data_IF_601751132941
#
_entry.id   IF_601751132941
#
_cell.length_a   1.000
_cell.length_b   1.000
_cell.length_c   1.000
_cell.angle_alpha   90.00
_cell.angle_beta   90.00
_cell.angle_gamma   90.00
#
_symmetry.space_group_name_H-M   'P 1'
#
loop_
_entity.id
_entity.type
_entity.pdbx_description
1 polymer ?
#
# COMPACT_ATOMS: atom_id res chain seq x y z
N UNK A 1 -5.32 -11.90 14.73
CA UNK A 1 -5.94 -10.72 14.29
C UNK A 1 -6.33 -10.76 13.16
N UNK A 2 -6.28 -9.31 12.50
CA UNK A 2 -7.32 -9.44 11.16
C UNK A 2 -6.32 -8.95 9.84
N UNK A 3 -6.56 -9.80 8.92
CA UNK A 3 -5.30 -9.07 7.93
C UNK A 3 -6.76 -8.84 6.35
N UNK A 4 -5.93 -7.86 6.15
CA UNK A 4 -6.94 -7.25 4.37
C UNK A 4 -5.75 -8.06 3.14
N UNK A 5 -5.71 -8.91 2.54
CA UNK A 5 -5.09 -9.15 1.55
C UNK A 5 -5.91 -8.32 0.35
N UNK A 6 -5.23 -7.22 -0.19
CA UNK A 6 -5.77 -6.74 -1.76
C UNK A 6 -4.77 -7.36 -3.02
N UNK A 7 -5.37 -8.25 -3.92
CA UNK A 7 -4.88 -9.08 -4.96
C UNK A 7 -5.24 -8.49 -6.33
N UNK A 8 -4.00 -8.27 -7.01
CA UNK A 8 -4.57 -7.33 -8.39
C UNK A 8 -3.41 -8.66 -9.30
N UNK A 9 -3.79 -9.77 -10.04
CA UNK A 9 -3.70 -10.24 -11.18
C UNK A 9 -4.78 -11.03 -11.72
N UNK A 10 -4.72 -11.02 -13.18
CA UNK A 10 -6.19 -11.57 -13.85
C UNK A 10 -6.45 -12.73 -13.70
N UNK A 11 -5.34 -13.69 -13.90
CA UNK A 11 -5.38 -15.46 -13.87
C UNK A 11 -4.95 -15.95 -12.92
N UNK A 12 -6.30 -16.42 -12.27
CA UNK A 12 -5.65 -16.63 -10.95
C UNK A 12 -5.29 -18.27 -10.88
N UNK A 13 -4.77 -18.83 -11.76
CA UNK A 13 -3.82 -20.29 -11.94
C UNK A 13 -2.67 -19.48 -11.85
N UNK A 14 -1.96 -18.43 -11.94
CA UNK A 14 -0.86 -18.17 -12.44
C UNK A 14 -0.32 -18.29 -10.47
N UNK A 15 1.04 -17.79 -11.07
CA UNK A 15 2.55 -18.04 -9.81
C UNK A 15 1.68 -16.84 -8.45
N UNK A 16 0.93 -15.78 -8.80
CA UNK A 16 0.52 -14.95 -7.85
C UNK A 16 -0.59 -15.62 -7.89
N UNK A 17 -1.42 -15.96 -8.43
CA UNK A 17 -2.91 -16.73 -7.73
C UNK A 17 -2.15 -17.88 -6.52
N UNK A 18 -1.43 -18.92 -6.61
CA UNK A 18 -1.04 -19.59 -5.94
C UNK A 18 -0.19 -19.08 -4.75
N UNK A 19 0.57 -18.47 -4.79
CA UNK A 19 1.02 -17.55 -3.82
C UNK A 19 -0.35 -16.67 -2.91
N UNK A 20 -0.83 -16.16 -3.14
CA UNK A 20 -2.52 -15.59 -2.92
C UNK A 20 -2.59 -16.60 -1.91
N UNK A 21 -3.18 -17.75 -2.36
CA UNK A 21 -4.04 -18.87 -1.95
C UNK A 21 -3.18 -19.43 -0.69
N UNK A 22 -1.73 -19.82 -1.26
CA UNK A 22 -0.87 -20.15 0.25
C UNK A 22 -0.90 -18.84 1.51
N UNK A 23 -0.74 -17.45 1.14
CA UNK A 23 -0.37 -16.66 1.69
C UNK A 23 -1.85 -16.87 3.08
N UNK A 24 -3.20 -17.08 2.42
CA UNK A 24 -3.97 -17.01 3.28
C UNK A 24 -4.55 -18.27 3.96
N UNK A 25 -3.66 -19.52 3.24
CA UNK A 25 -3.98 -20.53 4.30
C UNK A 25 -3.10 -20.40 5.42
N UNK A 26 -1.81 -19.94 4.87
CA UNK A 26 -0.85 -19.85 6.11
C UNK A 26 -1.04 -18.97 7.43
N UNK A 27 -2.00 -17.54 6.82
CA UNK A 27 -2.46 -16.83 7.95
C UNK A 27 -4.00 -17.70 8.98
N UNK A 28 -4.34 -18.50 8.25
CA UNK A 28 -5.95 -18.78 8.82
C UNK A 28 -5.15 -20.08 9.58
N UNK A 29 -4.01 -20.86 9.33
CA UNK A 29 -3.52 -21.83 10.02
C UNK A 29 -3.23 -21.24 11.32
N UNK A 30 -2.75 -20.16 11.31
CA UNK A 30 -2.16 -19.06 12.16
C UNK A 30 -2.70 -18.51 13.66
N UNK A 31 -4.11 -18.60 13.10
CA UNK A 31 -5.32 -18.11 13.86
C UNK A 31 -5.81 -16.76 13.39
N UNK A 32 -5.10 -16.29 12.05
CA UNK A 32 -5.60 -15.07 11.81
C UNK A 32 -7.24 -14.99 11.16
N UNK A 33 -7.82 -13.95 10.48
CA UNK A 33 -9.10 -14.04 9.84
C UNK A 33 -8.27 -13.21 8.87
N UNK A 34 -8.49 -13.59 7.79
CA UNK A 34 -8.38 -12.93 6.71
C UNK A 34 -9.65 -12.63 5.98
N UNK A 35 -9.40 -11.25 5.11
CA UNK A 35 -10.57 -10.87 4.23
C UNK A 35 -9.61 -10.56 2.85
N UNK A 36 -9.86 -11.23 1.88
CA UNK A 36 -9.76 -10.89 0.54
C UNK A 36 -10.11 -10.08 -0.50
N UNK A 37 -9.46 -8.71 -1.06
CA UNK A 37 -10.11 -8.24 -1.91
C UNK A 37 -9.31 -8.62 -3.23
N UNK A 38 -9.89 -9.37 -3.88
CA UNK A 38 -9.37 -9.80 -5.34
C UNK A 38 -9.82 -9.17 -6.18
N UNK A 39 -9.33 -8.00 -6.83
CA UNK A 39 -9.71 -6.54 -7.80
C UNK A 39 -10.41 -7.33 -8.89
N UNK A 40 -9.92 -8.12 -9.86
CA UNK A 40 -10.20 -8.97 -10.98
C UNK A 40 -11.64 -9.15 -11.00
N UNK A 41 -11.12 -10.43 -9.74
CA UNK A 41 -12.65 -11.77 -9.21
C UNK A 41 -13.61 -10.57 -8.59
N UNK A 42 -13.78 -9.32 -8.62
CA UNK A 42 -14.43 -8.25 -8.07
C UNK A 42 -15.08 -7.61 -9.32
N UNK A 43 -14.17 -7.40 -10.33
CA UNK A 43 -14.36 -6.72 -11.29
C UNK A 43 -14.06 -5.50 -11.26
N UNK A 44 -13.46 -4.89 -10.09
CA UNK A 44 -13.40 -3.43 -9.39
C UNK A 44 -12.74 -2.58 -10.68
N UNK A 45 -14.06 -1.51 -10.47
CA UNK A 45 -13.52 -0.25 -11.09
C UNK A 45 -12.70 0.23 -10.88
N UNK A 46 -11.45 0.57 -11.76
CA UNK A 46 -10.05 1.34 -11.42
C UNK A 46 -10.40 2.99 -11.92
N UNK A 47 -11.33 3.26 -12.45
CA UNK A 47 -10.85 4.58 -12.88
C UNK A 47 -11.90 5.44 -11.96
N UNK A 48 -11.29 6.31 -11.02
CA UNK A 48 -12.22 7.09 -10.38
C UNK A 48 -12.99 8.35 -11.22
N UNK A 49 -14.13 8.64 -11.13
CA UNK A 49 -15.52 9.49 -11.45
C UNK A 49 -16.37 9.58 -10.68
N UNK A 50 -17.10 10.62 -11.40
CA UNK A 50 -18.56 11.42 -10.43
C UNK A 50 -19.34 10.21 -9.81
N UNK A 51 -19.59 9.03 -10.49
CA UNK A 51 -20.08 8.13 -10.39
C UNK A 51 -19.69 7.21 -8.63
N UNK A 52 -18.54 7.54 -8.20
CA UNK A 52 -18.51 7.05 -7.01
C UNK A 52 -18.59 8.19 -5.80
N UNK A 53 -19.35 9.09 -6.20
CA UNK A 53 -20.52 9.78 -5.27
C UNK A 53 -21.92 9.30 -5.74
N UNK A 54 -23.15 8.68 -5.06
CA UNK A 54 -24.36 8.81 -5.29
C UNK A 54 -24.74 10.26 -4.95
N UNK A 55 -24.20 11.22 -4.79
CA UNK A 55 -24.94 12.51 -4.72
C UNK A 55 -24.04 13.09 -6.37
N UNK A 56 -23.69 12.33 -6.59
CA UNK A 56 -22.93 13.08 -8.32
C UNK A 56 -21.68 13.79 -7.57
N UNK A 57 -21.56 14.57 -8.93
CA UNK A 57 -20.67 16.06 -8.58
C UNK A 57 -21.27 17.22 -7.66
N UNK A 58 -20.91 17.77 -6.76
CA UNK A 58 -21.28 18.89 -6.00
C UNK A 58 -21.43 20.38 -6.63
N UNK A 59 -20.67 20.36 -8.35
CA UNK A 59 -20.57 21.48 -8.34
C UNK A 59 -20.67 21.53 -10.28
N UNK A 60 -20.56 22.48 -10.70
CA UNK A 60 -20.26 22.09 -11.65
C UNK A 60 -19.47 21.44 -12.78
N UNK A 61 -18.52 21.54 -12.14
CA UNK A 61 -17.26 20.54 -12.41
C UNK A 61 -17.13 19.58 -11.38
N UNK A 62 -16.84 18.52 -11.81
CA UNK A 62 -16.34 17.55 -10.85
C UNK A 62 -15.07 17.28 -10.15
N UNK A 63 -15.03 17.50 -9.14
CA UNK A 63 -13.71 18.13 -8.37
C UNK A 63 -13.57 16.54 -7.35
N UNK A 64 -12.17 15.80 -7.90
CA UNK A 64 -12.28 14.29 -6.96
C UNK A 64 -11.90 14.67 -5.55
N UNK A 65 -11.54 15.82 -4.79
CA UNK A 65 -11.11 15.86 -3.75
C UNK A 65 -12.31 16.39 -2.92
N UNK A 66 -12.97 17.17 -3.26
CA UNK A 66 -14.04 17.79 -2.58
C UNK A 66 -15.46 16.53 -2.87
N UNK A 67 -15.62 16.39 -3.82
CA UNK A 67 -16.89 15.38 -4.78
C UNK A 67 -16.73 14.15 -3.25
N UNK A 68 -15.33 13.65 -3.39
CA UNK A 68 -14.98 12.20 -2.62
C UNK A 68 -15.26 12.95 -0.82
N UNK A 69 -14.77 13.91 -0.30
CA UNK A 69 -15.41 14.43 1.01
C UNK A 69 -16.59 14.68 1.00
N UNK A 70 -17.51 15.33 0.23
CA UNK A 70 -18.33 15.19 0.76
C UNK A 70 -19.40 13.94 0.82
N UNK A 71 -18.60 13.14 -0.22
CA UNK A 71 -19.53 11.45 -0.06
C UNK A 71 -18.74 10.94 0.64
N UNK A 72 -17.92 10.92 1.14
CA UNK A 72 -17.30 10.49 2.75
C UNK A 72 -17.65 10.40 3.84
N UNK A 73 -17.94 12.16 4.16
CA UNK A 73 -18.33 12.71 5.39
C UNK A 73 -19.92 12.20 5.66
N UNK A 74 -20.84 12.47 4.34
CA UNK A 74 -22.10 11.95 4.73
C UNK A 74 -22.95 10.60 4.20
N UNK A 75 -21.51 9.45 4.16
CA UNK A 75 -22.03 8.48 3.65
C UNK A 75 -22.55 8.03 2.17
N UNK A 76 -22.21 8.75 1.57
CA UNK A 76 -22.78 8.66 0.06
C UNK A 76 -21.59 8.01 -0.96
N UNK A 77 -20.95 7.74 -0.32
CA UNK A 77 -19.86 6.85 -1.37
C UNK A 77 -20.82 5.98 -2.16
N UNK A 78 -20.09 5.54 -3.34
CA UNK A 78 -20.48 4.33 -3.69
C UNK A 78 -20.44 2.96 -3.05
N UNK A 79 -21.18 1.94 -3.08
CA UNK A 79 -21.33 0.76 -2.34
C UNK A 79 -19.89 -0.19 -2.05
N UNK A 80 -19.47 -0.09 -3.60
CA UNK A 80 -18.04 -1.06 -3.32
C UNK A 80 -16.67 -0.01 -2.81
N UNK A 81 -16.60 0.99 -2.91
CA UNK A 81 -15.41 1.86 -2.56
C UNK A 81 -15.81 1.91 -0.41
N UNK A 82 -16.85 1.87 0.39
CA UNK A 82 -17.51 1.90 1.45
C UNK A 82 -17.28 0.59 1.89
N UNK A 83 -17.64 -0.84 1.42
CA UNK A 83 -17.26 -1.58 1.25
C UNK A 83 -15.59 -1.91 1.77
N UNK A 84 -14.64 -1.23 0.97
CA UNK A 84 -13.69 -2.01 0.98
C UNK A 84 -12.79 -0.53 1.86
N UNK A 85 -13.59 0.22 2.64
CA UNK A 85 -13.00 1.72 3.26
C UNK A 85 -13.49 0.89 4.84
N UNK A 86 -14.47 0.15 4.78
CA UNK A 86 -14.61 -1.31 6.20
C UNK A 86 -13.90 -1.94 6.00
N UNK A 87 -13.34 -2.93 5.14
CA UNK A 87 -12.05 -4.16 5.27
C UNK A 87 -11.04 -2.75 6.01
N UNK A 88 -10.61 -2.15 5.23
CA UNK A 88 -9.31 -1.56 6.01
C UNK A 88 -9.60 -1.05 7.52
N UNK A 89 -10.88 -0.50 7.74
CA UNK A 89 -10.60 -0.30 9.12
C UNK A 89 -11.15 -1.37 9.65
N UNK A 90 -11.60 -1.88 9.30
CA UNK A 90 -11.64 -3.78 10.57
C UNK A 90 -9.98 -4.39 10.80
N UNK A 91 -9.67 -4.19 9.37
CA UNK A 91 -7.91 -4.90 9.55
C UNK A 91 -7.17 -4.24 10.15
N UNK A 92 -6.07 -5.25 10.78
CA UNK A 92 -4.88 -4.79 11.47
C UNK A 92 -3.67 -5.04 10.93
N UNK A 93 -3.79 -5.57 9.38
CA UNK A 93 -2.95 -5.79 8.58
C UNK A 93 -3.12 -5.99 7.08
N UNK A 94 -2.63 -5.17 6.35
CA UNK A 94 -2.89 -4.99 5.49
C UNK A 94 -2.14 -5.58 4.37
N UNK A 95 -2.40 -6.68 3.29
CA UNK A 95 -0.86 -6.99 2.14
C UNK A 95 -1.70 -6.62 0.94
N UNK A 96 -0.87 -6.14 0.33
CA UNK A 96 -0.89 -6.01 -1.08
C UNK A 96 0.14 -6.75 -2.01
N UNK A 97 -0.67 -7.55 -2.87
CA UNK A 97 -0.16 -8.55 -3.70
C UNK A 97 -0.28 -8.40 -5.02
N UNK A 98 0.51 -8.15 -6.07
CA UNK A 98 0.71 -7.62 -7.02
C UNK A 98 2.15 -7.84 -8.00
N UNK A 99 1.94 -8.03 -9.39
CA UNK A 99 3.38 -7.87 -10.28
C UNK A 99 3.61 -6.42 -10.53
N UNK A 100 4.91 -6.49 -10.86
CA UNK A 100 5.39 -5.08 -11.19
C UNK A 100 5.58 -4.84 -12.27
N UNK A 101 4.48 -3.97 -12.65
CA UNK A 101 4.38 -4.01 -14.08
C UNK A 101 4.93 -2.44 -14.25
N UNK A 102 5.27 -2.38 -15.87
CA UNK A 102 6.02 -0.72 -15.74
C UNK A 102 6.37 -0.26 -14.90
N UNK A 103 7.04 -0.99 -13.86
CA UNK A 103 8.09 -0.25 -12.87
C UNK A 103 6.83 0.11 -11.67
N UNK A 104 5.39 -0.29 -11.44
CA UNK A 104 4.88 0.16 -10.53
C UNK A 104 3.40 -1.01 -10.32
N UNK A 105 2.52 -0.64 -10.02
CA UNK A 105 1.09 -1.92 -9.58
C UNK A 105 0.32 -1.71 -10.74
N UNK A 106 -0.25 -2.75 -10.63
CA UNK A 106 -1.34 -3.01 -11.87
C UNK A 106 -2.26 -1.74 -11.82
N UNK A 107 -2.94 -1.17 -12.92
CA UNK A 107 -3.51 -0.13 -13.30
C UNK A 107 -5.17 -0.28 -12.26
N UNK A 108 -5.41 -1.51 -11.99
CA UNK A 108 -6.85 -1.85 -11.03
C UNK A 108 -6.34 -1.74 -9.66
N UNK A 109 -4.99 -1.91 -9.06
CA UNK A 109 -4.63 -1.82 -8.16
C UNK A 109 -4.67 -0.31 -7.56
N UNK A 110 -3.60 0.52 -8.56
CA UNK A 110 -3.85 1.76 -8.69
C UNK A 110 -5.18 2.52 -8.20
N UNK A 111 -6.29 2.25 -9.24
CA UNK A 111 -7.41 2.57 -8.57
C UNK A 111 -8.61 2.43 -8.10
N UNK A 112 -7.68 1.38 -7.53
CA UNK A 112 -8.28 1.07 -5.63
C UNK A 112 -7.99 1.74 -5.03
N UNK A 113 -6.66 2.13 -4.79
CA UNK A 113 -5.96 3.48 -4.12
C UNK A 113 -6.65 4.23 -3.88
N UNK A 114 -6.93 5.14 -5.59
CA UNK A 114 -7.47 6.31 -6.03
C UNK A 114 -9.12 6.32 -5.32
N UNK A 115 -9.26 5.25 -5.87
CA UNK A 115 -10.90 5.55 -5.35
C UNK A 115 -11.56 5.23 -3.84
N UNK A 116 -10.59 4.01 -2.99
CA UNK A 116 -10.99 3.79 -1.58
C UNK A 116 -10.40 4.69 -0.87
N UNK A 117 -9.38 5.38 -1.09
CA UNK A 117 -8.65 6.63 -0.40
C UNK A 117 -9.16 8.08 -0.66
N UNK A 118 -10.28 8.11 0.09
CA UNK A 118 -11.26 9.23 0.04
C UNK A 118 -10.54 10.15 0.72
N UNK A 119 -11.05 11.56 0.71
CA UNK A 119 -10.65 12.93 1.80
C UNK A 119 -11.25 12.86 2.67
N UNK A 120 -10.60 12.91 3.79
CA UNK A 120 -10.77 12.84 5.34
C UNK A 120 -11.15 11.67 6.06
N UNK A 121 -10.69 10.27 4.46
CA UNK A 121 -10.29 8.93 5.21
C UNK A 121 -9.06 8.58 5.00
N UNK A 122 -8.36 8.53 4.11
CA UNK A 122 -6.80 8.59 4.29
C UNK A 122 -5.80 9.84 4.16
N UNK A 123 -6.72 11.04 3.72
CA UNK A 123 -6.18 12.00 3.49
C UNK A 123 -6.55 13.45 3.89
N UNK A 124 -6.64 14.20 4.06
CA UNK A 124 -6.90 15.50 4.87
C UNK A 124 -7.32 15.41 6.05
N UNK A 125 -6.62 14.74 6.83
CA UNK A 125 -7.07 14.45 8.29
C UNK A 125 -6.08 15.18 9.65
N UNK A 126 -6.48 15.23 10.70
CA UNK A 126 -5.83 15.78 11.63
C UNK A 126 -5.61 17.70 11.29
N UNK A 127 -5.04 18.14 12.48
CA UNK A 127 -4.82 19.79 12.36
C UNK A 127 -4.00 20.51 11.52
N UNK A 128 -4.05 21.58 10.79
CA UNK A 128 -3.18 22.19 10.36
C UNK A 128 -2.81 23.57 11.00
N UNK A 129 -1.74 23.70 11.31
CA UNK A 129 -0.88 24.86 11.83
C UNK A 129 0.30 25.22 11.58
N UNK A 130 1.00 26.20 12.11
CA UNK A 130 2.71 26.44 12.22
C UNK A 130 3.10 25.30 12.70
N UNK A 131 2.42 24.43 13.69
CA UNK A 131 3.78 23.49 14.44
C UNK A 131 3.45 22.22 14.05
N UNK A 132 2.48 22.21 13.16
CA UNK A 132 1.74 20.43 12.71
C UNK A 132 1.09 20.40 11.86
N UNK A 133 1.19 19.62 10.91
CA UNK A 133 0.78 19.81 9.06
C UNK A 133 -0.34 18.24 8.65
N UNK A 134 -1.37 18.28 9.46
CA UNK A 134 -2.07 17.44 9.39
C UNK A 134 -1.79 15.88 9.62
N UNK A 135 -2.60 15.22 9.71
CA UNK A 135 -2.10 13.78 10.35
C UNK A 135 -1.59 12.82 9.37
N UNK A 136 -0.68 12.78 8.70
CA UNK A 136 0.37 12.05 7.83
C UNK A 136 1.41 11.43 7.83
N UNK A 137 1.86 10.55 7.44
CA UNK A 137 3.80 9.83 7.28
C UNK A 137 3.68 9.76 8.96
N UNK A 138 2.97 8.44 8.99
CA UNK A 138 3.31 7.76 10.60
C UNK A 138 2.42 8.28 11.31
N UNK A 139 1.32 8.93 10.79
CA UNK A 139 0.23 9.41 11.70
C UNK A 139 -0.91 9.15 10.86
N UNK A 140 -1.71 9.48 11.13
CA UNK A 140 -3.85 9.04 10.44
C UNK A 140 -4.42 8.02 10.88
N UNK A 141 -4.75 7.96 9.48
CA UNK A 141 -6.33 6.53 9.90
C UNK A 141 -5.78 5.43 10.12
N UNK A 142 -4.88 5.01 9.42
CA UNK A 142 -4.32 3.54 9.39
C UNK A 142 -3.05 3.69 10.60
N UNK A 143 -2.86 4.79 11.52
CA UNK A 143 -2.17 4.47 12.29
C UNK A 143 -2.11 3.26 13.07
N UNK A 144 -0.93 2.36 13.59
CA UNK A 144 -0.75 1.35 14.42
C UNK A 144 -1.05 0.40 13.74
N UNK A 145 -1.90 0.12 12.11
CA UNK A 145 -1.94 -1.10 11.12
C UNK A 145 -0.96 -1.00 10.37
N UNK A 146 -0.20 -2.01 9.65
CA UNK A 146 0.85 -2.94 10.00
C UNK A 146 0.43 -2.85 7.99
N UNK A 147 1.30 -2.88 7.27
CA UNK A 147 1.43 -3.07 5.73
C UNK A 147 2.69 -3.73 5.07
N UNK A 148 2.12 -4.96 4.35
CA UNK A 148 3.68 -5.56 3.69
C UNK A 148 3.25 -5.38 2.21
N UNK A 149 4.37 -5.58 1.56
CA UNK A 149 3.74 -5.82 -0.06
C UNK A 149 4.54 -7.25 -0.86
N UNK A 150 3.92 -7.82 -1.43
CA UNK A 150 4.36 -9.01 -2.12
C UNK A 150 4.17 -8.79 -3.56
N UNK A 151 5.38 -8.80 -4.21
CA UNK A 151 5.69 -8.26 -5.53
C UNK A 151 6.40 -9.35 -5.96
N UNK A 152 5.63 -9.74 -7.27
CA UNK A 152 6.47 -10.50 -8.14
C UNK A 152 7.19 -9.63 -9.72
N UNK A 153 8.00 -10.41 -9.95
CA UNK A 153 8.72 -10.02 -11.27
C UNK A 153 9.28 -10.58 -12.27
N UNK A 154 9.51 -10.47 -13.35
CA UNK A 154 9.84 -11.24 -14.45
C UNK A 154 11.69 -11.30 -14.86
N UNK A 155 11.77 -9.97 -14.45
CA UNK A 155 13.29 -9.37 -14.22
C UNK A 155 13.96 -10.01 -13.19
N UNK A 156 15.51 -10.23 -13.07
CA UNK A 156 16.32 -10.77 -12.13
C UNK A 156 16.74 -9.78 -11.07
N UNK A 157 16.86 -10.61 -10.36
CA UNK A 157 17.33 -9.49 -8.84
C UNK A 157 18.43 -8.71 -9.29
N UNK A 158 19.19 -8.91 -9.99
CA UNK A 158 20.65 -7.92 -10.56
C UNK A 158 20.49 -6.98 -10.78
N UNK A 159 19.20 -6.91 -11.45
CA UNK A 159 18.14 -5.38 -12.42
C UNK A 159 17.96 -4.38 -11.72
N UNK A 160 17.71 -4.92 -10.81
CA UNK A 160 17.14 -4.16 -9.27
C UNK A 160 17.80 -3.56 -7.98
N UNK A 161 19.27 -4.03 -8.67
CA UNK A 161 20.57 -3.77 -7.40
C UNK A 161 20.74 -2.12 -7.63
N UNK A 162 21.43 -1.59 -6.76
CA UNK A 162 22.07 0.22 -6.95
C UNK A 162 23.19 0.15 -8.03
N UNK A 163 23.48 -0.97 -8.90
CA UNK A 163 24.08 -0.59 -10.75
C UNK A 163 23.11 -1.27 -11.76
N UNK A 164 22.01 -1.92 -10.98
CA UNK A 164 21.29 -2.84 -12.13
C UNK A 164 20.43 -1.68 -13.04
N UNK A 165 20.60 -2.05 -14.48
CA UNK A 165 19.21 -1.13 -15.16
C UNK A 165 18.11 -0.35 -15.10
N UNK A 166 17.59 -1.22 -13.88
CA UNK A 166 15.99 -1.18 -13.58
C UNK A 166 16.32 -0.09 -12.16
N UNK A 167 17.29 0.55 -11.88
CA UNK A 167 17.57 0.74 -10.72
C UNK A 167 17.33 0.49 -9.26
N UNK A 168 17.52 0.61 -7.76
CA UNK A 168 17.10 -0.15 -6.87
C UNK A 168 15.64 -0.60 -6.36
N UNK A 169 15.15 -1.77 -6.27
CA UNK A 169 14.35 -1.70 -5.93
C UNK A 169 13.55 -1.09 -5.12
N UNK A 170 14.13 -0.80 -3.78
CA UNK A 170 13.47 0.10 -2.96
C UNK A 170 13.30 2.02 -3.13
N UNK A 171 14.16 2.08 -4.56
CA UNK A 171 13.44 3.51 -5.08
C UNK A 171 12.08 3.27 -6.26
N UNK A 172 12.13 2.31 -6.60
CA UNK A 172 11.52 1.82 -7.36
C UNK A 172 9.81 1.80 -6.47
N UNK A 173 9.84 1.17 -5.20
CA UNK A 173 8.81 0.65 -4.30
C UNK A 173 8.68 1.53 -3.61
N UNK A 174 9.41 3.01 -3.65
CA UNK A 174 9.31 4.13 -2.24
C UNK A 174 7.93 4.95 -2.75
N UNK A 175 7.51 5.18 -3.48
CA UNK A 175 6.25 5.86 -4.07
C UNK A 175 4.76 5.53 -3.39
N UNK A 176 4.87 3.85 -3.05
CA UNK A 176 3.84 3.11 -2.90
C UNK A 176 4.15 2.78 -1.75
N UNK A 177 5.37 2.37 -1.28
CA UNK A 177 5.63 2.32 0.55
C UNK A 177 5.32 3.37 1.26
N UNK A 178 6.15 4.33 0.59
CA UNK A 178 5.99 5.73 1.41
C UNK A 178 5.17 6.81 1.18
N UNK A 179 4.70 6.66 0.11
CA UNK A 179 3.94 7.78 -0.87
C UNK A 179 2.05 7.42 -0.66
N UNK A 180 2.38 5.67 -0.43
CA UNK A 180 0.30 5.10 -0.25
C UNK A 180 0.34 4.43 0.98
N UNK A 181 1.37 3.88 1.37
CA UNK A 181 1.33 3.11 2.51
C UNK A 181 1.47 3.82 3.86
N UNK A 182 2.58 4.45 3.91
CA UNK A 182 3.15 5.27 5.17
C UNK A 182 2.44 6.96 4.91
N UNK A 183 1.89 7.00 3.86
CA UNK A 183 0.91 8.26 4.05
C UNK A 183 -0.15 8.33 5.27
N UNK A 184 -1.23 7.25 4.84
CA UNK A 184 -2.54 7.21 6.03
C UNK A 184 -1.69 6.87 7.13
N UNK A 185 -0.59 6.57 7.40
CA UNK A 185 -0.11 5.91 9.22
C UNK A 185 0.18 4.69 9.01
N UNK A 186 0.43 3.84 7.75
CA UNK A 186 0.79 2.24 8.67
C UNK A 186 1.87 2.04 8.76
N UNK A 187 2.09 1.25 9.79
CA UNK A 187 4.05 1.07 10.06
C UNK A 187 4.38 -0.32 8.78
N UNK A 188 4.45 0.28 7.58
CA UNK A 188 5.38 -0.46 6.62
C UNK A 188 6.30 -1.57 6.57
N UNK A 189 6.05 -2.74 6.04
CA UNK A 189 7.28 -3.58 6.54
C UNK A 189 8.04 -3.51 5.20
N UNK A 190 9.44 -4.28 5.40
CA UNK A 190 10.34 -4.81 3.93
C UNK A 190 8.85 -5.52 3.45
N UNK A 191 9.63 -5.21 1.94
CA UNK A 191 8.39 -6.02 0.99
C UNK A 191 8.96 -7.33 0.53
N UNK A 192 8.24 -8.56 0.46
CA UNK A 192 8.94 -9.86 -0.50
C UNK A 192 8.82 -10.08 -1.50
N UNK A 193 9.49 -10.32 -1.94
CA UNK A 193 10.12 -9.74 -3.71
C UNK A 193 10.46 -11.28 -3.75
N UNK A 194 10.14 -11.64 -5.96
CA UNK A 194 9.77 -12.80 -6.19
C UNK A 194 10.36 -12.36 -7.54
N UNK A 195 11.92 -12.32 -7.64
CA UNK A 195 12.36 -12.12 -9.37
C UNK A 195 12.33 -13.44 -10.16
N UNK A 196 12.37 -13.67 -11.51
CA UNK A 196 12.02 -14.38 -12.36
C UNK A 196 11.44 -15.37 -12.42
N UNK A 197 10.18 -14.73 -12.55
CA UNK A 197 8.78 -15.64 -12.32
C UNK A 197 8.43 -16.49 -13.48
N UNK A 198 9.01 -16.41 -14.81
CA UNK A 198 9.08 -17.09 -16.17
C UNK A 198 9.78 -18.05 -16.00
N UNK A 199 10.96 -18.59 -14.64
CA UNK A 199 11.63 -19.35 -14.62
C UNK A 199 11.36 -20.61 -13.07
N UNK A 200 10.00 -20.91 -12.99
CA UNK A 200 9.03 -21.75 -11.90
C UNK A 200 9.66 -22.99 -12.22
N UNK A 201 9.84 -24.05 -10.97
CA UNK A 201 9.99 -24.92 -11.04
C UNK A 201 9.89 -25.44 -9.60
N UNK A 202 8.99 -26.68 -9.43
CA UNK A 202 8.72 -27.26 -7.92
C UNK A 202 9.33 -27.10 -6.89
N UNK A 203 10.68 -27.27 -6.66
CA UNK A 203 11.68 -26.89 -5.80
C UNK A 203 11.82 -25.54 -5.52
N UNK A 204 11.65 -24.53 -6.47
CA UNK A 204 11.82 -23.09 -6.53
C UNK A 204 10.65 -22.60 -5.83
N UNK A 205 9.31 -23.45 -6.20
CA UNK A 205 8.55 -22.76 -5.45
C UNK A 205 8.33 -23.54 -3.95
N UNK A 206 8.73 -24.60 -3.97
CA UNK A 206 8.56 -24.95 -2.00
C UNK A 206 9.51 -23.74 -1.62
N UNK A 207 10.87 -23.50 -1.81
CA UNK A 207 11.30 -22.52 -1.27
C UNK A 207 10.43 -21.16 -1.52
N UNK A 208 10.41 -20.33 -2.22
CA UNK A 208 9.43 -19.61 -1.93
C UNK A 208 8.31 -19.70 -0.99
N UNK A 209 7.64 -20.48 -0.97
CA UNK A 209 6.40 -20.74 -0.04
C UNK A 209 6.93 -20.79 1.06
N UNK A 210 8.04 -21.83 1.37
CA UNK A 210 8.83 -21.24 2.57
C UNK A 210 8.87 -19.57 3.75
N UNK A 211 10.17 -19.55 2.70
CA UNK A 211 10.33 -17.81 2.80
C UNK A 211 9.60 -17.16 3.31
N UNK A 212 8.34 -17.21 2.29
CA UNK A 212 7.16 -16.40 2.27
C UNK A 212 6.39 -16.50 3.39
N UNK A 213 6.59 -18.22 3.96
CA UNK A 213 5.83 -18.30 5.35
C UNK A 213 6.21 -17.84 6.35
N UNK A 214 7.53 -17.65 6.71
CA UNK A 214 8.43 -17.21 7.47
C UNK A 214 8.00 -15.52 7.60
N UNK A 215 8.11 -14.95 6.38
CA UNK A 215 7.41 -13.46 6.55
C UNK A 215 6.50 -13.40 6.64
N UNK A 216 5.32 -13.95 6.80
CA UNK A 216 3.75 -14.11 6.85
C UNK A 216 3.51 -14.10 8.36
N UNK A 217 4.34 -15.14 8.75
CA UNK A 217 3.93 -15.03 10.28
C UNK A 217 4.82 -13.68 11.35
N UNK A 218 5.90 -13.43 10.50
CA UNK A 218 6.45 -12.29 11.47
C UNK A 218 5.79 -11.32 10.78
N UNK A 219 4.64 -11.18 10.30
CA UNK A 219 3.82 -10.08 9.57
C UNK A 219 3.27 -8.55 11.23
N UNK A 220 2.98 -9.63 12.23
CA UNK A 220 2.71 -8.89 13.33
C UNK A 220 4.01 -8.04 14.30
N UNK A 221 4.88 -9.05 13.79
CA UNK A 221 6.82 -8.63 15.18
C UNK A 221 7.66 -8.18 14.37
N UNK A 222 7.82 -8.14 13.14
CA UNK A 222 8.84 -8.05 12.24
C UNK A 222 9.41 -6.05 12.24
N UNK A 223 10.21 -5.46 12.51
CA UNK A 223 10.57 -4.53 12.18
C UNK A 223 9.59 -3.77 10.89
N UNK A 224 9.02 -2.43 11.36
CA UNK A 224 8.88 -1.71 9.90
C UNK A 224 10.22 -1.06 9.53
N UNK A 225 9.57 -0.42 8.01
CA UNK A 225 11.20 0.15 7.58
C UNK A 225 11.41 1.77 8.10
N UNK A 226 11.90 2.09 8.68
CA UNK A 226 12.13 3.01 9.53
C UNK A 226 12.23 4.79 8.64
N UNK A 227 10.77 4.89 8.66
CA UNK A 227 10.35 5.78 7.27
C UNK A 227 10.61 7.10 8.44
N UNK A 228 10.70 8.38 8.07
CA UNK A 228 10.96 9.78 9.15
C UNK A 228 9.58 9.98 9.13
N UNK A 229 9.05 10.62 10.39
CA UNK A 229 7.49 10.85 10.98
C UNK A 229 7.63 12.39 10.26
N UNK A 230 6.69 12.89 9.42
CA UNK A 230 6.18 14.22 8.94
C UNK A 230 6.34 14.97 10.48
N UNK A 231 5.98 15.06 11.55
CA UNK A 231 5.63 15.84 13.02
C UNK A 231 6.43 15.58 14.13
N UNK A 232 7.62 14.95 13.86
CA UNK A 232 8.51 14.32 14.92
C UNK A 232 9.34 15.15 14.44
N UNK A 233 9.66 16.38 14.50
CA UNK A 233 10.58 17.64 14.46
C UNK A 233 12.11 17.42 13.27
N UNK A 234 11.88 16.16 12.41
CA UNK A 234 12.85 16.19 10.99
C UNK A 234 12.89 17.05 10.09
N UNK A 235 11.12 17.58 10.10
CA UNK A 235 11.30 18.53 9.41
C UNK A 235 10.94 19.94 9.55
N UNK A 236 10.74 20.34 8.46
CA UNK A 236 10.37 21.95 8.63
C UNK A 236 9.09 22.44 8.36
N UNK A 237 8.14 23.13 9.32
CA UNK A 237 6.11 23.29 9.29
C UNK A 237 6.32 24.12 8.97
N UNK A 238 5.27 24.87 7.72
CA UNK A 238 5.12 24.01 7.38
C UNK A 238 5.49 23.38 5.91
N UNK A 239 6.27 23.84 5.48
CA UNK A 239 7.13 24.02 4.08
C UNK A 239 7.66 22.00 3.74
N UNK A 240 7.29 21.36 4.99
CA UNK A 240 7.91 19.59 4.48
C UNK A 240 9.12 19.30 4.31
N UNK A 241 10.38 20.60 4.36
CA UNK A 241 11.21 19.93 4.17
C UNK A 241 12.69 19.97 4.83
N UNK A 242 12.89 18.51 4.66
CA UNK A 242 13.91 17.54 5.60
C UNK A 242 15.09 18.82 6.26
N UNK A 243 14.93 18.76 7.69
CA UNK A 243 15.93 20.33 7.94
C UNK A 243 17.40 19.68 7.62
N UNK A 244 18.70 20.57 7.62
CA UNK A 244 19.74 20.54 6.77
C UNK A 244 20.65 19.50 7.86
N UNK A 245 20.51 20.02 9.26
CA UNK A 245 21.11 18.85 10.09
C UNK A 245 20.45 17.19 10.24
N UNK A 246 19.50 17.00 9.65
CA UNK A 246 19.07 15.62 9.46
C UNK A 246 19.78 14.89 8.46
N UNK A 247 21.08 13.84 8.27
CA UNK A 247 20.93 12.92 7.18
C UNK A 247 21.72 14.19 6.44
N UNK A 248 22.54 14.84 6.41
CA UNK A 248 23.45 15.79 5.72
C UNK A 248 24.03 14.98 4.80
N UNK A 249 24.18 14.16 4.58
CA UNK A 249 24.70 13.58 3.36
C UNK A 249 23.98 12.13 2.36
N UNK A 250 22.27 12.78 2.47
CA UNK A 250 21.70 12.02 1.90
C UNK A 250 20.65 12.77 1.08
N UNK A 251 20.28 12.16 0.07
CA UNK A 251 19.51 13.24 -0.86
C UNK A 251 17.72 12.17 -1.41
N UNK A 252 16.94 12.14 -2.09
CA UNK A 252 15.91 11.78 -2.78
C UNK A 252 15.56 10.71 -1.65
N UNK A 253 15.30 10.13 -2.21
CA UNK A 253 14.63 8.84 -1.23
C UNK A 253 14.97 8.68 -0.01
N UNK A 254 16.21 8.11 0.28
CA UNK A 254 17.05 7.92 1.31
C UNK A 254 17.15 8.96 2.15
N UNK A 255 17.35 9.74 2.10
CA UNK A 255 17.34 11.04 3.28
C UNK A 255 16.13 10.81 3.99
N UNK A 256 14.70 10.34 3.55
CA UNK A 256 13.19 10.09 4.29
C UNK A 256 13.19 8.52 4.92
N UNK A 257 14.34 7.61 5.04
CA UNK A 257 14.45 6.53 5.75
C UNK A 257 15.76 7.03 6.71
N UNK A 258 15.39 6.54 8.28
CA UNK A 258 16.21 6.85 9.73
C UNK A 258 16.83 5.43 9.56
#
# INVERSE_FOLDING_TARGET
MNVLLVYAHPEPKSLNGSLKDFVVRRLEATGHVVQVSDLYAMQWKASLDENDSLDGKLGERFDPSLDSKHAYKNGRQSEDIAREQDKLRWADAVILQFPLWWFSMPAILKGWVERVYAYGFAYGVGEHSDIHWGDRYGEGMMAGKRAMLIVTTGGWESHYGARGINGPIDDILFPIQHGMLYYPGFDVLPPYLIYRTSRMDTARYARITEELGQRVDELFTAAPIGFRRQNAGAYSIPALTLKDDVAPTLSGFAAHVA
#
